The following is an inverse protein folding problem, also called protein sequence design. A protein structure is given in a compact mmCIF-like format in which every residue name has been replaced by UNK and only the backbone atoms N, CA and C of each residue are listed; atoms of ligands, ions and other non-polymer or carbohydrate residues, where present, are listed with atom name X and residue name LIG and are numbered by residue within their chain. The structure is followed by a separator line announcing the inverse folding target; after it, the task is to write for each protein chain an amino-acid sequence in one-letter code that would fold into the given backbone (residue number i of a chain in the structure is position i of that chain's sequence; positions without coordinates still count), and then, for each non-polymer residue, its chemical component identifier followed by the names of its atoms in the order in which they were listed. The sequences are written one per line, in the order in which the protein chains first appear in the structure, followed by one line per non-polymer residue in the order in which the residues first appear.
data_IF_380520105233
#
_entry.id   IF_380520105233
#
_cell.length_a   1.000
_cell.length_b   1.000
_cell.length_c   1.000
_cell.angle_alpha   90.00
_cell.angle_beta   90.00
_cell.angle_gamma   90.00
#
_symmetry.space_group_name_H-M   'P 1'
#
loop_
_entity.id
_entity.type
_entity.pdbx_description
1 polymer ?
#
# COMPACT_ATOMS: atom_id res chain seq x y z
N UNK A 1 6.62 4.30 24.57
CA UNK A 1 6.37 2.74 24.53
C UNK A 1 4.72 2.36 24.98
N UNK A 2 3.77 2.87 24.72
CA UNK A 2 2.03 2.97 24.93
C UNK A 2 2.03 1.55 24.61
N UNK A 3 1.51 0.75 25.66
CA UNK A 3 1.02 -0.97 24.81
C UNK A 3 -0.39 -0.79 24.80
N UNK A 4 -0.75 -0.13 23.58
CA UNK A 4 -1.91 -0.62 22.86
C UNK A 4 -2.20 -2.28 22.78
N UNK A 5 -3.51 -2.63 23.57
CA UNK A 5 -4.00 -3.85 23.28
C UNK A 5 -5.04 -4.14 21.98
N UNK A 6 -4.75 -4.17 21.38
CA UNK A 6 -5.26 -4.84 19.83
C UNK A 6 -5.98 -5.99 20.41
N UNK A 7 -7.60 -5.88 20.48
CA UNK A 7 -8.34 -6.93 21.03
C UNK A 7 -8.79 -7.47 19.59
N UNK A 8 -8.20 -8.61 19.16
CA UNK A 8 -9.07 -8.81 17.55
C UNK A 8 -10.23 -9.68 18.31
N UNK A 9 -11.00 -8.84 17.29
CA UNK A 9 -12.53 -9.35 17.27
C UNK A 9 -12.70 -10.60 16.67
N UNK A 10 -12.94 -11.71 16.94
CA UNK A 10 -12.82 -13.10 15.81
C UNK A 10 -14.17 -12.84 15.51
N UNK A 11 -14.30 -12.25 13.86
CA UNK A 11 -16.07 -11.83 13.30
C UNK A 11 -15.98 -13.45 13.17
N UNK A 12 -16.74 -14.56 13.49
CA UNK A 12 -17.10 -15.79 12.64
C UNK A 12 -17.85 -15.71 11.82
N UNK A 13 -17.93 -15.09 10.81
CA UNK A 13 -18.12 -15.59 8.94
C UNK A 13 -18.20 -16.94 8.86
N UNK A 14 -19.42 -16.89 8.83
CA UNK A 14 -20.12 -18.45 8.51
C UNK A 14 -20.62 -18.04 7.37
N UNK A 15 -20.20 -18.28 6.16
CA UNK A 15 -20.24 -18.57 4.77
C UNK A 15 -21.33 -19.69 4.52
N UNK A 16 -22.74 -20.00 4.80
CA UNK A 16 -23.78 -20.33 4.48
C UNK A 16 -23.64 -20.72 2.41
N UNK A 17 -22.95 -21.43 2.16
CA UNK A 17 -22.91 -21.80 0.38
C UNK A 17 -24.61 -22.30 0.38
N UNK A 18 -25.21 -21.31 -0.68
CA UNK A 18 -26.52 -21.96 -0.73
C UNK A 18 -26.30 -22.46 -2.63
N UNK A 19 -25.91 -23.76 -2.50
CA UNK A 19 -25.58 -24.10 -3.97
C UNK A 19 -26.92 -24.16 -5.08
N UNK A 20 -27.07 -23.87 -5.81
CA UNK A 20 -28.41 -23.89 -6.71
C UNK A 20 -27.87 -24.23 -7.82
N UNK A 21 -27.37 -25.07 -7.95
CA UNK A 21 -27.21 -26.20 -8.82
C UNK A 21 -28.08 -27.44 -9.41
N UNK A 22 -29.03 -27.05 -10.36
CA UNK A 22 -30.12 -27.75 -11.21
C UNK A 22 -29.19 -28.62 -11.57
N UNK A 23 -29.52 -29.80 -12.26
CA UNK A 23 -29.14 -30.86 -13.24
C UNK A 23 -28.79 -32.31 -13.01
N UNK A 24 -29.63 -33.78 -13.43
CA UNK A 24 -29.62 -34.63 -13.98
C UNK A 24 -28.59 -35.98 -12.70
N UNK A 25 -30.06 -36.86 -12.71
CA UNK A 25 -30.01 -37.90 -12.68
C UNK A 25 -28.67 -39.10 -12.76
N UNK A 26 -28.93 -39.72 -11.28
CA UNK A 26 -28.40 -41.35 -11.95
C UNK A 26 -28.21 -42.02 -10.47
N UNK A 27 -28.68 -43.20 -9.97
CA UNK A 27 -28.01 -44.55 -9.61
C UNK A 27 -28.19 -44.13 -7.59
N UNK A 28 -29.37 -44.96 -7.53
CA UNK A 28 -29.46 -46.22 -6.37
C UNK A 28 -28.04 -46.94 -6.04
N UNK A 29 -28.44 -46.72 -4.63
CA UNK A 29 -28.00 -48.13 -3.45
C UNK A 29 -27.97 -47.48 -2.36
N UNK A 30 -28.63 -48.35 -1.44
CA UNK A 30 -28.50 -48.66 0.15
C UNK A 30 -28.85 -47.91 1.20
N UNK A 31 -29.94 -48.38 1.85
CA UNK A 31 -30.47 -47.60 3.18
C UNK A 31 -29.38 -47.80 4.38
N UNK A 32 -29.68 -46.85 5.08
CA UNK A 32 -29.85 -47.13 6.77
C UNK A 32 -30.83 -46.44 7.17
N UNK A 33 -31.49 -47.02 8.26
CA UNK A 33 -32.49 -46.28 8.99
C UNK A 33 -31.47 -45.67 10.06
N UNK A 34 -32.73 -44.80 10.70
CA UNK A 34 -32.59 -43.89 11.78
C UNK A 34 -31.42 -42.90 12.34
N UNK A 35 -32.53 -41.70 12.24
CA UNK A 35 -32.80 -41.20 13.73
C UNK A 35 -33.42 -39.92 13.68
N UNK A 36 -34.79 -39.91 13.98
CA UNK A 36 -35.83 -39.55 14.04
C UNK A 36 -35.51 -38.65 15.79
N UNK A 37 -34.79 -37.19 15.53
CA UNK A 37 -34.98 -37.01 17.02
C UNK A 37 -36.00 -35.02 16.79
N UNK A 38 -36.84 -35.55 17.35
CA UNK A 38 -38.04 -34.46 17.78
C UNK A 38 -37.33 -33.67 19.01
N UNK A 39 -37.23 -32.05 18.87
CA UNK A 39 -36.87 -31.27 19.77
C UNK A 39 -37.44 -30.32 19.36
N UNK A 40 -38.83 -30.10 19.54
CA UNK A 40 -39.56 -28.66 19.52
C UNK A 40 -39.19 -27.49 20.74
N UNK A 41 -39.05 -26.47 20.81
CA UNK A 41 -39.21 -25.43 21.17
C UNK A 41 -37.66 -24.53 21.96
N UNK A 42 -37.02 -23.51 22.52
CA UNK A 42 -37.84 -21.90 21.96
C UNK A 42 -37.10 -21.21 21.37
N UNK A 43 -37.97 -20.10 21.64
CA UNK A 43 -37.54 -18.69 21.13
C UNK A 43 -36.70 -18.00 22.42
N UNK A 44 -35.15 -17.25 22.39
CA UNK A 44 -35.10 -17.13 23.37
C UNK A 44 -34.43 -15.54 22.69
N UNK A 45 -35.58 -14.35 22.72
CA UNK A 45 -35.32 -12.95 22.05
C UNK A 45 -34.90 -12.35 23.54
N UNK A 46 -33.56 -12.44 23.61
CA UNK A 46 -33.42 -11.91 25.25
C UNK A 46 -32.50 -10.33 24.62
N UNK A 47 -33.11 -9.18 24.57
CA UNK A 47 -32.68 -8.01 24.13
C UNK A 47 -31.36 -7.71 25.41
N UNK A 48 -30.05 -7.62 24.94
CA UNK A 48 -29.34 -6.79 26.61
C UNK A 48 -29.92 -5.17 27.04
N UNK A 49 -30.56 -5.95 28.01
CA UNK A 49 -30.71 -4.91 29.20
C UNK A 49 -29.71 -3.67 29.51
N UNK A 50 -29.34 -2.64 28.32
CA UNK A 50 -28.34 -1.83 29.07
C UNK A 50 -29.26 -0.99 30.34
N UNK A 51 -27.97 -0.97 31.10
CA UNK A 51 -28.32 -0.33 32.34
C UNK A 51 -27.20 1.34 32.58
N UNK A 52 -28.43 2.48 31.60
CA UNK A 52 -27.42 3.31 31.85
C UNK A 52 -27.72 3.86 33.27
N UNK A 53 -26.51 3.22 33.84
CA UNK A 53 -26.19 3.73 35.58
C UNK A 53 -25.79 5.63 34.61
N UNK A 54 -26.48 6.24 35.13
CA UNK A 54 -26.06 7.84 35.77
C UNK A 54 -25.38 8.25 36.56
N UNK A 55 -23.98 9.09 36.22
CA UNK A 55 -22.80 9.31 37.18
C UNK A 55 -22.87 10.31 37.04
N UNK A 56 -23.59 11.37 37.48
CA UNK A 56 -23.77 12.99 37.02
C UNK A 56 -22.77 13.23 38.21
N UNK A 57 -22.52 14.38 38.13
CA UNK A 57 -21.98 15.05 39.81
C UNK A 57 -20.54 14.38 40.79
N UNK A 58 -19.48 15.36 40.93
CA UNK A 58 -19.26 16.82 41.11
C UNK A 58 -17.95 16.92 41.62
N UNK A 59 -17.45 18.40 41.09
CA UNK A 59 -16.75 19.57 41.84
C UNK A 59 -14.70 18.98 41.88
N UNK A 60 -14.37 19.39 41.92
CA UNK A 60 -13.22 20.31 42.38
C UNK A 60 -12.81 21.70 41.45
N UNK A 61 -12.80 23.06 41.95
CA UNK A 61 -12.65 24.09 41.29
C UNK A 61 -11.36 24.48 42.43
N UNK A 62 -10.29 24.55 42.33
CA UNK A 62 -9.08 24.78 42.83
C UNK A 62 -7.97 25.89 42.12
N UNK A 63 -8.23 27.40 41.87
CA UNK A 63 -7.93 28.77 41.47
C UNK A 63 -6.56 28.30 42.50
N UNK A 64 -5.47 28.82 41.86
CA UNK A 64 -3.90 30.36 43.11
C UNK A 64 -3.06 30.27 42.16
N UNK A 65 -2.55 31.29 41.15
CA UNK A 65 -1.70 32.33 41.65
C UNK A 65 -0.23 31.39 41.50
N UNK A 66 0.46 31.37 40.35
CA UNK A 66 2.16 31.75 40.66
C UNK A 66 2.78 32.99 39.38
N UNK A 67 2.65 34.18 40.33
CA UNK A 67 3.34 35.88 39.83
C UNK A 67 4.68 35.51 39.09
N UNK A 68 5.46 36.37 38.28
CA UNK A 68 6.61 36.91 38.23
C UNK A 68 7.29 35.85 37.40
N UNK A 69 7.16 36.15 36.24
CA UNK A 69 8.46 36.55 35.45
C UNK A 69 10.14 36.29 35.12
N UNK A 70 10.37 35.73 34.25
CA UNK A 70 11.80 35.94 33.22
C UNK A 70 11.17 35.61 31.64
N UNK A 71 10.85 36.32 30.92
CA UNK A 71 12.32 37.07 30.15
C UNK A 71 12.92 36.58 29.26
N UNK A 72 12.45 36.00 28.21
CA UNK A 72 13.67 35.86 26.84
C UNK A 72 11.93 35.79 25.86
N UNK A 73 12.31 36.86 24.79
CA UNK A 73 13.02 37.26 23.67
C UNK A 73 13.06 35.88 22.67
N UNK A 74 12.70 36.15 21.84
CA UNK A 74 13.03 35.26 20.55
C UNK A 74 12.66 33.40 20.30
N UNK A 75 11.54 33.28 20.28
CA UNK A 75 10.95 32.39 19.47
C UNK A 75 9.61 32.71 18.04
N UNK A 76 10.55 33.74 17.33
CA UNK A 76 9.78 34.35 16.32
C UNK A 76 11.20 34.55 14.94
N UNK A 77 10.56 32.73 14.44
CA UNK A 77 11.52 32.08 13.93
C UNK A 77 11.26 30.81 13.77
N UNK A 78 10.34 30.05 13.11
CA UNK A 78 10.56 28.60 12.57
C UNK A 78 9.09 28.13 12.37
N UNK A 79 8.18 29.15 11.85
CA UNK A 79 6.92 29.16 10.95
C UNK A 79 7.90 28.34 9.62
N UNK A 80 8.68 27.88 9.54
CA UNK A 80 8.90 27.41 7.98
C UNK A 80 7.20 27.23 7.71
N UNK A 81 6.71 27.65 6.56
CA UNK A 81 5.78 27.41 5.53
C UNK A 81 6.50 25.98 4.82
N UNK A 82 6.90 25.64 5.55
CA UNK A 82 7.18 24.26 4.12
C UNK A 82 6.21 24.28 3.65
N UNK A 83 6.37 25.49 2.24
CA UNK A 83 5.83 25.00 0.81
C UNK A 83 6.50 23.98 -0.01
N UNK A 84 6.22 22.68 0.92
CA UNK A 84 5.97 21.31 0.08
C UNK A 84 4.85 21.34 0.10
N UNK A 85 4.24 21.03 -0.82
CA UNK A 85 3.06 20.39 -1.36
C UNK A 85 2.88 18.77 -1.28
N UNK A 86 1.97 18.71 0.26
CA UNK A 86 1.79 17.97 0.95
C UNK A 86 1.71 16.62 0.11
N UNK A 87 1.93 15.35 -0.17
CA UNK A 87 1.82 14.64 -1.36
C UNK A 87 0.19 14.14 -0.86
N UNK A 88 -0.81 13.99 -1.85
CA UNK A 88 -2.26 13.62 -2.19
C UNK A 88 -2.28 11.90 -1.83
N UNK A 89 -3.14 11.76 -1.33
CA UNK A 89 -3.26 10.16 -0.93
C UNK A 89 -3.65 9.51 -2.38
N UNK A 90 -3.05 8.46 -2.57
CA UNK A 90 -2.67 7.34 -3.93
C UNK A 90 -4.08 7.26 -4.17
N UNK A 91 -5.15 6.89 -3.53
CA UNK A 91 -6.26 6.89 -4.43
C UNK A 91 -6.76 8.34 -4.91
N UNK A 92 -6.48 9.64 -4.41
CA UNK A 92 -7.00 10.49 -4.82
C UNK A 92 -5.92 11.39 -5.91
N UNK A 93 -4.98 10.29 -6.47
CA UNK A 93 -4.35 10.34 -7.48
C UNK A 93 -4.61 9.40 -8.80
N UNK A 94 -4.63 10.13 -9.65
CA UNK A 94 -5.11 9.13 -11.02
C UNK A 94 -3.86 8.24 -11.14
N UNK A 95 -4.15 6.81 -10.88
CA UNK A 95 -2.99 5.20 -11.56
C UNK A 95 -3.83 4.11 -11.83
N UNK A 96 -3.27 3.31 -12.62
CA UNK A 96 -3.66 2.66 -13.15
C UNK A 96 -3.05 0.56 -12.64
N UNK A 97 -1.95 1.10 -11.50
CA UNK A 97 -1.78 -0.23 -10.87
C UNK A 97 -0.60 0.09 -9.89
N UNK A 98 -1.00 -0.96 -8.51
CA UNK A 98 -0.30 -0.64 -7.44
C UNK A 98 0.31 -1.84 -7.09
N UNK A 99 1.36 -1.78 -6.88
CA UNK A 99 2.19 -3.39 -6.78
C UNK A 99 3.21 -3.26 -5.61
N UNK A 100 3.34 -3.81 -4.01
CA UNK A 100 3.99 -3.66 -3.14
C UNK A 100 4.75 -4.86 -2.67
N UNK A 101 5.49 -5.61 -3.05
CA UNK A 101 6.61 -6.68 -2.60
C UNK A 101 7.27 -5.71 -1.08
N UNK A 102 6.94 -6.72 -0.35
CA UNK A 102 7.82 -6.50 1.08
C UNK A 102 8.10 -8.11 1.71
N UNK A 103 9.76 -7.78 1.86
CA UNK A 103 10.49 -9.09 2.70
C UNK A 103 11.24 -8.50 3.81
N UNK A 104 10.62 -9.25 5.30
CA UNK A 104 10.84 -8.55 6.23
C UNK A 104 12.18 -9.44 7.22
N UNK A 105 13.09 -8.81 7.58
CA UNK A 105 14.71 -9.91 8.46
C UNK A 105 14.42 -11.08 8.70
N UNK A 106 13.07 -11.85 9.51
CA UNK A 106 12.80 -12.94 9.38
C UNK A 106 12.09 -14.05 8.14
N UNK A 107 12.64 -13.52 7.14
CA UNK A 107 12.07 -14.03 5.99
C UNK A 107 10.81 -14.46 5.12
N UNK A 108 9.66 -13.57 6.31
CA UNK A 108 8.10 -13.36 5.48
C UNK A 108 7.98 -12.85 4.56
N UNK A 109 7.11 -12.56 3.61
CA UNK A 109 7.12 -12.01 2.52
C UNK A 109 5.57 -11.70 2.18
N UNK A 110 4.88 -10.51 1.71
CA UNK A 110 4.35 -9.57 1.98
C UNK A 110 4.07 -9.55 0.44
N UNK A 111 2.79 -9.35 -0.12
CA UNK A 111 2.08 -8.99 -1.63
C UNK A 111 0.91 -8.22 -1.36
N UNK A 112 1.40 -7.21 -1.92
CA UNK A 112 0.00 -6.15 -1.89
C UNK A 112 -0.42 -5.76 -3.49
N UNK A 113 -1.44 -6.06 -4.26
CA UNK A 113 -1.67 -5.59 -5.55
C UNK A 113 -2.87 -5.52 -5.56
N UNK A 114 -3.07 -3.71 -6.51
CA UNK A 114 -4.14 -3.66 -6.78
C UNK A 114 -4.30 -2.82 -8.24
N UNK A 115 -5.34 -3.38 -9.06
CA UNK A 115 -5.62 -2.53 -9.77
C UNK A 115 -7.44 -2.05 -9.98
N UNK A 116 -7.22 -0.56 -10.16
CA UNK A 116 -8.46 0.30 -10.19
C UNK A 116 -9.19 -0.29 -11.44
N UNK A 117 -10.93 -0.46 -11.51
CA UNK A 117 -11.21 -0.43 -12.45
C UNK A 117 -10.90 0.81 -13.87
N UNK A 118 -10.54 0.19 -14.61
CA UNK A 118 -10.12 1.53 -15.92
C UNK A 118 -11.29 1.70 -17.08
N UNK A 119 -12.23 0.88 -17.08
CA UNK A 119 -13.42 0.90 -17.92
C UNK A 119 -14.87 0.95 -17.05
N UNK A 120 -16.17 1.43 -17.49
CA UNK A 120 -16.86 1.85 -17.11
C UNK A 120 -18.10 0.55 -16.96
N UNK A 121 -17.75 -0.51 -16.14
CA UNK A 121 -18.34 -1.65 -16.03
C UNK A 121 -17.57 -2.98 -15.23
N UNK A 122 -16.20 -2.50 -15.10
CA UNK A 122 -15.02 -3.46 -14.86
C UNK A 122 -15.28 -3.20 -12.97
N UNK A 123 -14.86 -4.35 -12.58
CA UNK A 123 -14.68 -3.98 -11.54
C UNK A 123 -13.26 -3.90 -10.79
N UNK A 124 -12.57 -3.43 -9.66
CA UNK A 124 -11.49 -3.30 -9.49
C UNK A 124 -11.27 -4.70 -8.77
N UNK A 125 -9.89 -5.30 -9.18
CA UNK A 125 -9.21 -6.17 -8.77
C UNK A 125 -7.86 -6.30 -7.46
N UNK A 126 -7.78 -7.11 -6.74
CA UNK A 126 -6.98 -6.94 -5.71
C UNK A 126 -6.64 -7.76 -4.99
N UNK A 127 -5.34 -8.18 -4.61
CA UNK A 127 -4.65 -9.26 -3.85
C UNK A 127 -3.91 -9.15 -2.61
N UNK A 128 -3.95 -9.91 -1.49
CA UNK A 128 -3.53 -9.66 -0.08
C UNK A 128 -3.06 -10.88 0.11
N UNK A 129 -1.68 -10.80 -0.07
CA UNK A 129 -0.57 -11.98 0.56
C UNK A 129 0.37 -11.98 1.17
N UNK A 130 0.29 -12.92 2.54
CA UNK A 130 1.42 -13.22 3.35
C UNK A 130 1.54 -14.42 3.98
N UNK A 131 2.30 -14.66 5.10
CA UNK A 131 2.79 -16.07 5.41
C UNK A 131 1.38 -16.52 6.06
N UNK A 132 0.56 -15.80 6.97
CA UNK A 132 -0.76 -16.46 7.17
C UNK A 132 -2.00 -16.36 6.47
N UNK A 133 -1.81 -14.85 5.39
CA UNK A 133 -3.12 -14.10 5.24
C UNK A 133 -3.37 -14.47 3.63
N UNK A 134 -4.15 -14.82 2.64
CA UNK A 134 -4.17 -14.70 1.48
C UNK A 134 -5.81 -14.32 1.09
N UNK A 135 -5.47 -12.86 0.96
CA UNK A 135 -7.44 -12.29 0.05
C UNK A 135 -7.29 -12.07 -0.90
N UNK A 136 -8.17 -12.11 -1.71
CA UNK A 136 -8.66 -12.35 -2.67
C UNK A 136 -10.12 -11.63 -3.44
N UNK A 137 -10.09 -10.22 -4.33
CA UNK A 137 -11.18 -10.29 -4.63
C UNK A 137 -11.79 -9.04 -4.08
N UNK A 138 -13.43 -9.00 -3.93
CA UNK A 138 -13.84 -7.97 -2.86
C UNK A 138 -13.34 -7.76 -1.54
N UNK A 139 -13.08 -8.58 -0.77
CA UNK A 139 -12.71 -8.53 0.62
C UNK A 139 -11.00 -7.60 0.36
N UNK A 140 -10.06 -8.49 -0.36
CA UNK A 140 -9.31 -7.60 -0.95
C UNK A 140 -8.95 -6.53 -1.27
N UNK A 141 -9.82 -5.95 -2.13
CA UNK A 141 -10.29 -4.58 -2.31
C UNK A 141 -10.73 -3.77 -1.77
N UNK A 142 -11.38 -4.15 -0.45
CA UNK A 142 -12.14 -2.88 0.35
C UNK A 142 -10.55 -2.63 1.30
N UNK A 143 -9.78 -3.86 1.80
CA UNK A 143 -8.91 -3.48 2.69
C UNK A 143 -7.75 -2.71 1.80
N UNK A 144 -7.45 -3.01 0.51
CA UNK A 144 -6.51 -2.01 -0.21
C UNK A 144 -7.45 -0.82 -0.34
N UNK A 145 -8.46 -0.42 -1.01
CA UNK A 145 -9.08 1.11 -1.10
C UNK A 145 -8.72 1.52 0.52
N UNK A 146 -8.75 1.19 1.54
CA UNK A 146 -8.58 1.76 2.80
C UNK A 146 -7.11 2.03 3.26
N UNK A 147 -6.22 0.94 2.52
CA UNK A 147 -4.19 1.18 2.85
C UNK A 147 -3.81 2.78 1.47
N UNK A 148 -4.71 2.54 0.83
CA UNK A 148 -4.14 3.80 -0.18
C UNK A 148 -4.85 4.95 0.13
N UNK A 149 -5.80 4.76 0.65
CA UNK A 149 -6.82 6.19 1.49
C UNK A 149 -5.94 7.47 2.29
N UNK A 150 -4.59 6.32 2.86
CA UNK A 150 -3.99 6.70 4.05
C UNK A 150 -2.42 7.06 3.68
N UNK A 151 -2.15 5.79 2.32
CA UNK A 151 -1.28 6.01 1.96
C UNK A 151 -0.56 7.53 1.29
N UNK A 152 0.42 8.42 1.22
CA UNK A 152 0.93 9.33 0.71
C UNK A 152 1.86 9.39 0.23
N UNK A 153 1.93 9.14 -0.82
CA UNK A 153 3.06 9.00 -1.64
C UNK A 153 3.00 9.47 -2.79
N UNK A 154 4.02 10.23 -3.73
CA UNK A 154 4.25 10.57 -5.35
C UNK A 154 4.92 10.52 -6.27
N UNK A 155 4.94 10.03 -7.16
CA UNK A 155 6.04 9.66 -8.30
C UNK A 155 7.52 11.01 -8.53
N UNK A 156 7.78 11.93 -7.36
CA UNK A 156 8.57 12.54 -6.56
C UNK A 156 9.06 12.38 -5.09
N UNK A 157 7.97 11.26 -4.37
CA UNK A 157 8.60 11.10 -3.26
C UNK A 157 10.41 10.46 -2.70
N UNK A 158 10.64 10.51 -1.73
CA UNK A 158 12.01 10.48 -1.87
C UNK A 158 11.91 8.57 -1.47
N UNK A 159 13.06 7.90 -1.10
CA UNK A 159 13.18 6.74 -0.93
C UNK A 159 12.68 6.30 0.88
N UNK A 160 13.57 7.46 1.49
CA UNK A 160 13.46 7.42 3.11
C UNK A 160 11.54 7.77 3.56
N UNK A 161 11.10 8.59 2.71
CA UNK A 161 9.34 8.81 2.57
C UNK A 161 8.45 7.54 2.34
N UNK A 162 9.15 7.09 1.57
CA UNK A 162 8.08 5.84 1.10
C UNK A 162 8.65 4.52 1.76
N UNK A 163 9.74 4.43 2.25
CA UNK A 163 9.87 3.76 3.96
C UNK A 163 8.68 3.90 4.92
N UNK A 164 9.27 5.11 5.17
CA UNK A 164 8.42 5.58 6.47
C UNK A 164 6.76 5.26 6.31
N UNK A 165 6.17 5.92 5.19
CA UNK A 165 5.11 5.80 5.12
C UNK A 165 4.01 4.05 4.59
N UNK A 166 4.99 3.47 4.03
CA UNK A 166 5.20 1.91 3.92
C UNK A 166 4.92 0.80 5.40
N UNK A 167 5.60 1.53 6.21
CA UNK A 167 5.43 1.25 7.87
C UNK A 167 5.01 1.88 8.50
N UNK A 168 4.22 2.91 8.15
CA UNK A 168 3.00 3.47 8.93
C UNK A 168 1.49 2.79 8.23
N UNK A 169 1.61 2.40 7.32
CA UNK A 169 0.14 2.37 6.50
C UNK A 169 -0.24 0.85 6.62
N UNK A 170 0.97 0.02 6.67
CA UNK A 170 0.88 -1.45 6.29
C UNK A 170 0.84 -2.27 7.95
N UNK A 171 1.22 -1.31 8.86
CA UNK A 171 1.20 -1.72 10.32
C UNK A 171 2.84 -2.60 10.23
N UNK A 172 3.74 -2.12 9.49
CA UNK A 172 4.95 -3.23 9.79
C UNK A 172 6.08 -2.16 10.62
N UNK A 173 7.10 -2.83 11.03
CA UNK A 173 8.04 -1.95 11.61
C UNK A 173 9.81 -1.87 11.17
N UNK A 174 10.22 -0.06 10.58
CA UNK A 174 10.80 0.46 10.01
C UNK A 174 11.67 -1.08 10.07
N UNK A 175 12.50 -1.21 11.28
CA UNK A 175 13.41 -1.82 11.77
C UNK A 175 13.32 -3.07 11.36
N UNK A 176 12.60 -4.06 10.79
CA UNK A 176 11.80 -5.22 10.25
C UNK A 176 12.06 -5.66 8.83
N UNK A 177 11.99 -4.07 8.09
CA UNK A 177 12.30 -4.62 6.53
C UNK A 177 13.67 -5.29 5.87
N UNK A 178 13.66 -5.90 5.16
CA UNK A 178 14.62 -6.58 4.54
C UNK A 178 15.07 -5.84 3.63
N UNK A 179 13.58 -5.91 2.68
CA UNK A 179 14.06 -5.31 1.21
C UNK A 179 12.07 -5.43 1.01
N UNK A 180 12.03 -4.34 -0.11
CA UNK A 180 10.69 -3.97 -0.57
C UNK A 180 11.14 -3.38 -2.17
N UNK A 181 9.96 -3.97 -3.22
CA UNK A 181 9.56 -3.05 -4.37
C UNK A 181 7.98 -2.35 -4.20
N UNK A 182 8.50 -1.14 -4.88
CA UNK A 182 7.34 -0.48 -5.00
C UNK A 182 7.00 0.34 -6.32
N UNK A 183 5.96 -0.51 -6.77
CA UNK A 183 5.59 -0.11 -7.92
C UNK A 183 4.00 0.67 -8.34
N UNK A 184 4.44 1.83 -8.99
CA UNK A 184 3.34 2.59 -9.25
C UNK A 184 2.99 3.21 -10.82
N UNK A 185 1.89 2.80 -11.20
CA UNK A 185 1.50 3.52 -12.83
C UNK A 185 0.77 4.25 -12.51
N UNK A 186 1.31 6.13 -12.60
CA UNK A 186 0.37 7.23 -12.91
C UNK A 186 0.47 7.50 -13.45
N UNK A 187 -1.11 7.76 -14.22
CA UNK A 187 -1.92 7.90 -15.67
C UNK A 187 -1.57 9.18 -16.23
N UNK A 188 -0.84 9.91 -15.29
CA UNK A 188 0.19 11.36 -15.78
C UNK A 188 1.71 11.12 -16.87
N UNK A 189 2.35 9.55 -15.97
CA UNK A 189 3.25 9.52 -16.82
C UNK A 189 3.47 8.76 -17.85
N UNK A 190 4.36 8.48 -18.36
CA UNK A 190 4.64 7.50 -19.57
C UNK A 190 4.46 6.19 -19.08
N UNK A 191 5.10 6.39 -18.09
CA UNK A 191 6.15 4.99 -17.31
C UNK A 191 5.67 4.66 -16.13
N UNK A 192 5.64 3.50 -15.64
CA UNK A 192 5.69 2.97 -14.38
C UNK A 192 6.53 3.37 -13.44
N UNK A 193 6.51 4.22 -12.22
CA UNK A 193 7.25 4.54 -11.14
C UNK A 193 7.92 3.11 -10.57
N UNK A 194 9.14 2.93 -10.24
CA UNK A 194 9.78 2.07 -9.13
C UNK A 194 10.77 2.35 -8.18
N UNK A 195 10.37 1.50 -7.27
CA UNK A 195 10.80 2.41 -6.13
C UNK A 195 11.50 0.83 -5.31
N UNK A 196 12.97 0.90 -5.09
CA UNK A 196 13.44 -0.64 -4.69
C UNK A 196 14.22 -0.16 -3.60
N UNK A 197 14.13 -0.88 -2.26
CA UNK A 197 15.16 -0.48 -1.43
C UNK A 197 15.47 -1.86 -0.70
N UNK A 198 16.45 -2.27 -0.37
CA UNK A 198 17.18 -3.37 0.89
C UNK A 198 18.16 -3.16 1.39
N UNK A 199 17.95 -3.32 2.77
CA UNK A 199 19.01 -3.11 3.87
C UNK A 199 20.50 -3.34 3.23
N UNK A 200 20.89 -4.68 3.03
CA UNK A 200 22.21 -4.97 2.30
C UNK A 200 22.93 -3.76 1.36
N UNK A 201 22.45 -2.73 0.71
CA UNK A 201 22.78 -1.59 -0.52
C UNK A 201 22.84 -0.77 0.49
N UNK A 202 22.96 -0.36 1.97
CA UNK A 202 23.60 0.50 2.25
C UNK A 202 25.02 0.41 2.93
N UNK A 203 25.41 -1.01 2.81
CA UNK A 203 26.93 -0.99 3.18
C UNK A 203 28.00 -1.54 1.74
N UNK A 204 27.61 -1.04 0.61
CA UNK A 204 28.07 -1.18 -0.33
C UNK A 204 28.62 0.01 -1.74
N UNK A 205 26.83 0.99 -1.88
CA UNK A 205 26.87 1.82 -2.64
C UNK A 205 27.14 3.08 -2.76
N UNK A 206 28.26 2.98 -2.37
CA UNK A 206 28.69 4.71 -2.52
C UNK A 206 29.06 5.44 -3.72
N UNK A 207 28.76 4.59 -4.56
CA UNK A 207 29.25 4.45 -6.35
C UNK A 207 28.60 4.42 -7.60
N UNK A 208 28.11 4.26 -7.63
CA UNK A 208 26.87 4.04 -8.72
C UNK A 208 26.43 5.35 -9.61
N UNK A 209 27.68 5.81 -10.19
CA UNK A 209 27.40 6.83 -11.15
C UNK A 209 26.71 6.63 -12.19
N UNK A 210 25.64 7.54 -12.05
CA UNK A 210 24.92 7.27 -12.83
C UNK A 210 25.09 7.46 -14.83
N UNK A 211 24.75 6.05 -14.78
CA UNK A 211 24.89 6.30 -16.26
C UNK A 211 23.94 6.72 -17.25
N UNK A 212 23.70 7.68 -17.05
CA UNK A 212 22.78 8.86 -18.08
C UNK A 212 23.84 8.22 -19.27
N UNK A 213 23.53 7.20 -20.44
CA UNK A 213 23.53 7.11 -21.88
C UNK A 213 22.85 8.31 -22.63
N UNK A 214 23.80 9.97 -22.26
CA UNK A 214 23.42 10.87 -22.52
C UNK A 214 24.35 11.11 -23.74
N UNK A 215 24.75 10.76 -25.02
CA UNK A 215 25.33 11.32 -26.28
C UNK A 215 26.53 12.16 -26.13
N UNK A 216 27.62 11.24 -26.75
CA UNK A 216 28.77 11.89 -26.98
C UNK A 216 28.54 12.04 -28.43
N UNK A 217 27.98 13.39 -29.14
CA UNK A 217 28.24 13.87 -30.58
C UNK A 217 29.73 13.49 -31.07
N UNK A 218 29.92 12.82 -31.75
CA UNK A 218 30.95 12.40 -32.37
C UNK A 218 31.16 13.59 -33.24
N UNK A 219 31.33 14.86 -32.90
CA UNK A 219 32.15 15.89 -34.12
C UNK A 219 33.43 15.36 -34.60
N UNK A 220 33.52 14.48 -35.23
CA UNK A 220 34.59 13.51 -35.78
C UNK A 220 35.18 14.72 -36.69
N UNK A 221 36.04 15.64 -37.08
CA UNK A 221 37.16 16.44 -37.52
C UNK A 221 36.93 16.21 -39.09
N UNK A 222 37.13 17.31 -39.58
CA UNK A 222 37.72 18.28 -41.10
C UNK A 222 39.23 17.60 -40.95
N UNK A 223 39.29 16.20 -42.01
CA UNK A 223 40.48 16.00 -42.38
C UNK A 223 40.86 16.17 -44.03
N UNK A 224 41.97 16.69 -44.19
CA UNK A 224 42.43 17.00 -45.52
C UNK A 224 42.60 15.84 -46.81
N UNK A 225 42.13 15.09 -47.23
CA UNK A 225 42.23 14.03 -48.30
C UNK A 225 42.08 14.14 -49.47
N UNK A 226 43.03 15.01 -50.28
CA UNK A 226 43.48 15.21 -51.36
C UNK A 226 43.65 13.72 -52.09
N UNK A 227 42.70 13.16 -53.12
CA UNK A 227 42.80 11.79 -54.12
C UNK A 227 42.85 12.38 -55.52
N UNK A 228 43.23 12.34 -56.34
CA UNK A 228 44.06 12.49 -57.58
C UNK A 228 43.39 11.21 -58.20
N UNK A 229 43.44 11.10 -59.37
CA UNK A 229 43.62 9.97 -60.27
C UNK A 229 41.55 9.93 -61.01
N UNK A 230 41.19 9.63 -62.02
CA UNK A 230 41.84 9.42 -62.95
C UNK A 230 40.19 9.82 -63.82
N UNK A 231 40.41 10.87 -65.07
CA UNK A 231 40.40 10.53 -66.43
C UNK A 231 39.67 9.11 -66.90
N UNK A 232 38.33 9.10 -67.45
CA UNK A 232 37.88 8.65 -68.54
C UNK A 232 37.09 9.02 -68.98
N UNK A 233 37.14 9.44 -69.77
CA UNK A 233 36.65 10.08 -71.13
C UNK A 233 35.63 9.25 -72.39
N UNK A 234 34.89 9.13 -72.42
CA UNK A 234 33.70 8.38 -73.33
C UNK A 234 32.23 8.69 -73.39
N UNK A 235 32.09 10.28 -73.63
CA UNK A 235 30.11 9.62 -74.34
C UNK A 235 30.46 10.62 -76.11
N UNK A 236 30.44 9.38 -77.03
CA UNK A 236 30.16 9.94 -78.27
C UNK A 236 28.75 10.67 -78.53
#
# INVERSE_FOLDING_TARGET
MKKFKMSLAATATVLAIAGCGDTEEGNNGGGNETNQNNGQTEEVNEEPDVNMADNNENNDELDTDNDAGLNDDNNAANNMEEDGEEAEAVMDQDFQNFDLNVTLVDDTEWEFNYNPAQEDGEEPEATISGDDINLEGEEAVEEMESYLSEFHVNAASEQEEITSEIADTFDFNEDDFQEYTLTIDFAEQENETEWTWSQDQDGENEGGEEDTEGGEEDAGSNDDGLNFEDNDNSNQ
#
